data_IF_284998913194
#
_entry.id   IF_284998913194
#
_cell.length_a   1.000
_cell.length_b   1.000
_cell.length_c   1.000
_cell.angle_alpha   90.00
_cell.angle_beta   90.00
_cell.angle_gamma   90.00
#
_symmetry.space_group_name_H-M   'P 1'
#
loop_
_entity.id
_entity.type
_entity.pdbx_description
1 polymer ?
#
# COMPACT_ATOMS: atom_id res chain seq x y z
N UNK A 1 -18.07 -20.41 20.18
CA UNK A 1 -17.90 -19.18 19.34
C UNK A 1 -16.99 -20.14 18.02
N UNK A 2 -15.77 -21.02 18.20
CA UNK A 2 -14.96 -21.96 17.58
C UNK A 2 -14.62 -23.07 17.35
N UNK A 3 -16.08 -23.66 17.90
CA UNK A 3 -15.43 -25.15 18.71
C UNK A 3 -14.88 -26.28 17.33
N UNK A 4 -15.45 -25.40 16.04
CA UNK A 4 -14.88 -26.45 14.91
C UNK A 4 -13.66 -25.96 14.17
N UNK A 5 -13.07 -25.11 15.01
CA UNK A 5 -11.79 -24.12 14.65
C UNK A 5 -10.13 -24.72 15.17
N UNK A 6 -9.60 -25.94 14.44
CA UNK A 6 -8.26 -26.13 15.54
C UNK A 6 -7.50 -25.39 15.69
N UNK A 7 -7.78 -24.10 15.35
CA UNK A 7 -6.39 -22.98 15.83
C UNK A 7 -7.29 -22.03 16.76
N UNK A 8 -6.23 -21.29 17.50
CA UNK A 8 -6.57 -19.94 17.60
C UNK A 8 -7.88 -18.82 16.75
N UNK A 9 -8.80 -17.84 17.63
CA UNK A 9 -9.29 -16.97 16.74
C UNK A 9 -8.99 -15.74 18.04
N UNK A 10 -8.44 -14.82 17.43
CA UNK A 10 -8.44 -13.34 17.64
C UNK A 10 -7.56 -12.22 17.50
N UNK A 11 -7.59 -10.97 18.19
CA UNK A 11 -7.14 -10.00 17.31
C UNK A 11 -5.43 -10.04 17.83
N UNK A 12 -5.24 -10.82 18.70
CA UNK A 12 -3.59 -11.00 18.92
C UNK A 12 -3.03 -11.66 17.71
N UNK A 13 -3.73 -12.70 16.89
CA UNK A 13 -2.74 -12.98 15.59
C UNK A 13 -2.91 -11.79 14.14
N UNK A 14 -3.65 -10.91 14.46
CA UNK A 14 -3.84 -9.74 13.40
C UNK A 14 -2.54 -10.00 12.57
N UNK A 15 -1.33 -9.28 13.84
CA UNK A 15 -0.14 -9.44 13.41
C UNK A 15 0.65 -10.22 12.59
N UNK A 16 0.15 -11.93 12.42
CA UNK A 16 0.96 -12.69 12.05
C UNK A 16 1.63 -12.12 10.74
N UNK A 17 2.96 -12.97 10.31
CA UNK A 17 3.06 -12.70 8.65
C UNK A 17 3.76 -14.01 8.20
N UNK A 18 3.15 -15.12 7.61
CA UNK A 18 4.03 -16.07 6.94
C UNK A 18 4.46 -16.34 5.63
N UNK A 19 5.87 -16.26 5.89
CA UNK A 19 6.72 -16.16 5.03
C UNK A 19 6.97 -17.32 3.85
N UNK A 20 7.91 -16.84 3.03
CA UNK A 20 7.41 -18.30 2.04
C UNK A 20 7.74 -20.16 2.55
N UNK A 21 8.87 -19.83 3.18
CA UNK A 21 9.50 -21.01 3.90
C UNK A 21 8.31 -21.64 4.73
N UNK A 22 7.50 -21.03 5.48
CA UNK A 22 6.66 -21.31 6.65
C UNK A 22 4.99 -21.48 5.53
N UNK A 23 4.92 -21.35 4.10
CA UNK A 23 3.80 -21.06 3.58
C UNK A 23 3.57 -23.13 3.06
N UNK A 24 2.33 -22.98 4.01
CA UNK A 24 1.35 -24.33 3.27
C UNK A 24 0.88 -23.81 1.80
N UNK A 25 0.16 -23.16 1.57
CA UNK A 25 -0.03 -22.77 0.12
C UNK A 25 -0.59 -21.36 0.16
N UNK A 26 -0.14 -20.76 -1.35
CA UNK A 26 -0.79 -19.31 -1.20
C UNK A 26 -1.47 -19.09 -2.23
N UNK A 27 -3.03 -18.66 -1.68
CA UNK A 27 -4.14 -18.19 -2.14
C UNK A 27 -4.05 -17.06 -2.93
N UNK A 28 -4.05 -16.66 -4.52
CA UNK A 28 -4.04 -15.12 -5.08
C UNK A 28 -2.37 -14.81 -5.17
N UNK A 29 -2.41 -13.64 -4.25
CA UNK A 29 -0.95 -13.23 -4.21
C UNK A 29 -0.18 -12.52 -5.88
N UNK A 30 0.98 -12.19 -5.79
CA UNK A 30 1.76 -11.29 -7.05
C UNK A 30 1.60 -12.65 -8.27
N UNK A 31 1.70 -13.91 -8.10
CA UNK A 31 1.61 -14.90 -9.30
C UNK A 31 0.54 -15.42 -9.96
N UNK A 32 -0.25 -14.51 -9.37
CA UNK A 32 -1.68 -14.96 -9.68
C UNK A 32 -2.36 -13.67 -10.26
N UNK A 33 -2.83 -14.05 -11.84
CA UNK A 33 -3.15 -12.77 -12.14
C UNK A 33 -4.82 -12.21 -11.71
N UNK A 34 -5.73 -13.44 -12.03
CA UNK A 34 -6.90 -13.02 -11.25
C UNK A 34 -7.14 -13.83 -10.23
N UNK A 35 -7.89 -12.96 -8.89
CA UNK A 35 -8.43 -13.54 -7.85
C UNK A 35 -9.05 -12.03 -7.28
N UNK A 36 -10.37 -12.61 -6.52
CA UNK A 36 -10.95 -11.61 -6.09
C UNK A 36 -11.45 -12.00 -4.69
N UNK A 37 -12.17 -10.71 -3.69
CA UNK A 37 -12.74 -10.87 -2.63
C UNK A 37 -13.67 -10.06 -2.84
N UNK A 38 -15.11 -10.68 -2.70
CA UNK A 38 -16.06 -9.67 -2.96
C UNK A 38 -17.42 -9.81 -1.83
N UNK A 39 -17.91 -9.09 -1.38
CA UNK A 39 -18.92 -8.60 -0.54
C UNK A 39 -20.44 -8.41 -1.42
N UNK A 40 -21.46 -9.20 -1.32
CA UNK A 40 -22.47 -8.73 -1.60
C UNK A 40 -24.44 -8.37 -1.01
N UNK A 41 -24.65 -7.74 -0.79
CA UNK A 41 -26.02 -7.52 0.04
C UNK A 41 -26.85 -8.38 -0.75
N UNK A 42 -27.95 -9.33 -0.30
CA UNK A 42 -28.83 -10.00 -1.12
C UNK A 42 -29.92 -9.76 -0.88
N UNK A 43 -30.84 -10.38 -1.72
CA UNK A 43 -32.32 -10.88 -0.82
C UNK A 43 -32.58 -11.58 0.14
N UNK A 44 -33.15 -11.93 1.16
CA UNK A 44 -33.21 -12.90 2.49
C UNK A 44 -33.30 -14.27 1.67
N UNK A 45 -34.15 -14.09 0.50
CA UNK A 45 -34.66 -15.51 0.09
C UNK A 45 -33.39 -16.11 -0.99
N UNK A 46 -32.71 -15.74 -1.17
CA UNK A 46 -31.60 -15.65 -1.71
C UNK A 46 -30.37 -15.90 -1.10
N UNK A 47 -30.38 -16.18 0.45
CA UNK A 47 -29.30 -16.32 1.07
C UNK A 47 -29.78 -17.63 2.03
N UNK A 48 -28.96 -18.90 2.13
CA UNK A 48 -28.92 -19.87 2.91
C UNK A 48 -28.18 -19.61 4.14
N UNK A 49 -28.71 -19.35 5.11
CA UNK A 49 -28.18 -18.83 6.37
C UNK A 49 -27.11 -19.71 7.00
N UNK A 50 -25.70 -19.70 6.90
CA UNK A 50 -24.85 -20.20 7.86
C UNK A 50 -23.91 -21.09 6.75
N UNK A 51 -24.58 -21.18 5.12
CA UNK A 51 -23.59 -21.52 4.20
C UNK A 51 -22.35 -21.88 3.53
N UNK A 52 -21.56 -22.89 3.70
CA UNK A 52 -20.29 -22.29 3.06
C UNK A 52 -20.39 -23.37 2.00
N UNK A 53 -19.56 -22.51 1.00
CA UNK A 53 -19.49 -23.70 -0.72
C UNK A 53 -18.13 -23.88 -0.79
N UNK A 54 -17.67 -24.51 -1.35
CA UNK A 54 -16.78 -24.62 -2.26
C UNK A 54 -16.28 -24.86 -3.64
N UNK A 55 -16.00 -24.19 -4.18
CA UNK A 55 -15.61 -24.09 -6.07
C UNK A 55 -14.61 -24.74 -6.10
N UNK A 56 -14.10 -26.16 -6.43
CA UNK A 56 -12.38 -26.06 -7.14
C UNK A 56 -12.18 -27.14 -5.70
N UNK A 57 -10.96 -27.41 -5.79
CA UNK A 57 -10.41 -28.45 -4.67
C UNK A 57 -10.37 -27.67 -3.14
N UNK A 58 -10.69 -28.09 -2.20
CA UNK A 58 -10.34 -27.29 -0.92
C UNK A 58 -9.16 -28.08 -0.37
N UNK A 59 -9.06 -26.82 0.93
CA UNK A 59 -7.75 -26.61 1.31
C UNK A 59 -6.45 -27.95 1.24
N UNK A 60 -7.09 -29.28 1.72
CA UNK A 60 -6.39 -30.29 1.73
C UNK A 60 -5.67 -31.09 0.47
N UNK A 61 -6.82 -30.70 -0.01
CA UNK A 61 -6.60 -31.20 -2.02
C UNK A 61 -5.07 -30.00 -2.66
N UNK A 62 -5.20 -28.84 -2.02
CA UNK A 62 -4.26 -28.25 -2.58
C UNK A 62 -2.74 -27.89 -2.02
N UNK A 63 -1.81 -28.56 -3.30
CA UNK A 63 -0.22 -28.87 -3.24
C UNK A 63 0.66 -27.95 -1.86
N UNK A 64 1.91 -28.63 -1.19
CA UNK A 64 2.45 -27.76 -0.42
C UNK A 64 3.35 -26.78 -1.22
N UNK A 65 3.41 -25.68 -0.99
CA UNK A 65 4.19 -24.55 -1.62
C UNK A 65 3.76 -23.86 -3.02
N UNK A 66 2.84 -23.87 -3.74
CA UNK A 66 2.45 -23.58 -4.49
C UNK A 66 1.29 -22.21 -4.32
N UNK A 67 1.09 -21.64 -5.54
CA UNK A 67 -0.07 -20.62 -5.71
C UNK A 67 -1.05 -21.21 -6.44
N UNK A 68 -2.39 -20.64 -6.33
CA UNK A 68 -3.33 -21.24 -6.89
C UNK A 68 -4.20 -19.67 -7.40
N UNK A 69 -5.10 -19.66 -8.27
CA UNK A 69 -6.53 -18.63 -8.62
C UNK A 69 -7.29 -19.42 -6.79
N UNK A 70 -7.74 -17.91 -6.71
CA UNK A 70 -8.46 -17.86 -5.36
C UNK A 70 -9.91 -16.72 -5.05
N UNK A 71 -10.98 -16.77 -5.12
CA UNK A 71 -11.75 -16.05 -4.85
C UNK A 71 -12.66 -16.24 -3.32
N UNK A 72 -13.38 -14.95 -3.02
CA UNK A 72 -13.78 -15.05 -1.68
C UNK A 72 -15.01 -14.01 -2.12
N UNK A 73 -16.59 -14.71 -2.14
CA UNK A 73 -18.05 -14.34 -2.26
C UNK A 73 -18.02 -14.28 -0.70
N UNK A 74 -18.78 -12.87 -0.14
CA UNK A 74 -19.38 -13.04 1.24
C UNK A 74 -20.99 -12.50 1.01
N UNK A 75 -21.98 -13.65 1.07
CA UNK A 75 -23.38 -12.78 0.90
C UNK A 75 -23.97 -12.40 1.86
N UNK A 76 -24.54 -11.74 2.34
CA UNK A 76 -24.94 -10.60 3.45
C UNK A 76 -26.62 -9.97 3.24
N UNK A 77 -27.15 -10.58 4.02
CA UNK A 77 -29.06 -9.59 4.35
C UNK A 77 -28.87 -9.53 5.83
N UNK A 78 -29.99 -8.23 5.99
CA UNK A 78 -30.98 -7.62 7.04
C UNK A 78 -31.59 -7.05 6.40
N UNK A 79 -32.15 -6.60 7.71
CA UNK A 79 -33.51 -5.22 7.31
C UNK A 79 -32.89 -4.01 7.08
N UNK A 80 -31.92 -3.71 7.76
CA UNK A 80 -30.80 -2.26 7.40
C UNK A 80 -29.46 -2.30 6.50
N UNK A 81 -29.71 -3.76 5.74
CA UNK A 81 -28.43 -3.14 5.04
C UNK A 81 -28.80 -3.12 3.74
N UNK A 82 -27.59 -2.29 3.27
CA UNK A 82 -27.84 -1.56 2.10
C UNK A 82 -26.85 -1.41 1.08
N UNK A 83 -26.70 -1.60 0.21
CA UNK A 83 -25.41 -1.92 -1.41
C UNK A 83 -24.16 -1.06 -1.22
N UNK A 84 -24.53 -0.16 -0.72
CA UNK A 84 -23.50 1.39 -0.17
C UNK A 84 -22.63 0.42 0.92
N UNK A 85 -23.18 -0.76 1.91
CA UNK A 85 -22.38 -0.97 2.96
C UNK A 85 -21.48 -2.46 2.19
N UNK A 86 -21.55 -2.53 1.35
CA UNK A 86 -21.11 -3.82 0.83
C UNK A 86 -19.16 -3.41 1.05
N UNK A 87 -18.66 -2.22 0.55
CA UNK A 87 -17.24 -1.90 0.53
C UNK A 87 -16.54 -2.09 2.10
N UNK A 88 -17.96 -1.45 3.19
CA UNK A 88 -17.29 -1.20 4.36
C UNK A 88 -17.22 -3.04 5.10
N UNK A 89 -18.13 -3.84 4.42
CA UNK A 89 -17.87 -5.62 5.13
C UNK A 89 -16.50 -6.20 4.33
N UNK A 90 -16.90 -5.97 2.99
CA UNK A 90 -15.58 -6.32 1.98
C UNK A 90 -14.42 -6.04 2.97
N UNK A 91 -14.19 -4.79 3.28
CA UNK A 91 -12.65 -4.90 4.21
C UNK A 91 -12.70 -5.51 5.34
N UNK A 92 -13.94 -5.82 5.90
CA UNK A 92 -13.52 -6.77 7.41
C UNK A 92 -13.22 -8.21 6.51
N UNK A 93 -13.15 -8.63 5.68
CA UNK A 93 -12.49 -10.20 4.94
C UNK A 93 -10.73 -9.67 5.86
N UNK A 94 -10.79 -9.09 5.64
CA UNK A 94 -9.13 -8.16 5.79
C UNK A 94 -8.71 -8.74 7.61
N UNK A 95 -9.65 -7.95 7.87
CA UNK A 95 -9.42 -8.06 9.43
C UNK A 95 -9.72 -9.92 9.94
N UNK A 96 -10.58 -10.34 9.41
CA UNK A 96 -11.32 -11.70 10.22
C UNK A 96 -10.10 -12.59 9.58
N UNK A 97 -9.74 -12.79 8.73
CA UNK A 97 -8.79 -13.72 8.09
C UNK A 97 -7.45 -13.51 8.92
N UNK A 98 -7.18 -12.44 9.28
CA UNK A 98 -6.00 -11.72 10.12
C UNK A 98 -6.04 -12.70 11.49
N UNK A 99 -7.13 -12.68 11.69
CA UNK A 99 -7.54 -13.15 13.04
C UNK A 99 -7.41 -14.67 13.38
N UNK A 100 -7.53 -15.51 12.32
CA UNK A 100 -7.22 -16.72 12.28
C UNK A 100 -5.52 -17.42 12.22
N UNK A 101 -4.80 -17.58 13.68
CA UNK A 101 -3.85 -17.87 13.61
C UNK A 101 -3.47 -18.79 12.42
N UNK A 102 -2.38 -18.45 11.89
CA UNK A 102 -1.58 -18.82 11.08
C UNK A 102 -2.17 -18.69 9.39
N UNK A 103 -3.14 -18.28 9.55
CA UNK A 103 -3.59 -17.07 8.47
C UNK A 103 -3.04 -16.15 7.96
N UNK A 104 -2.67 -15.62 6.91
CA UNK A 104 -2.59 -14.07 6.75
C UNK A 104 -3.02 -13.48 5.35
N UNK A 105 -3.57 -12.46 5.67
CA UNK A 105 -4.53 -11.92 4.15
C UNK A 105 -3.62 -10.64 3.92
N UNK A 106 -3.51 -10.33 3.42
CA UNK A 106 -3.29 -8.80 2.56
C UNK A 106 -4.19 -8.35 1.56
N UNK A 107 -3.77 -6.77 1.22
CA UNK A 107 -4.36 -6.37 0.29
C UNK A 107 -6.09 -5.91 0.46
N UNK A 108 -6.93 -6.31 -0.74
CA UNK A 108 -7.96 -5.88 -1.03
C UNK A 108 -8.48 -6.11 -2.41
N UNK A 109 -9.79 -6.83 -2.54
CA UNK A 109 -10.48 -6.83 -3.72
C UNK A 109 -9.86 -8.00 -4.89
N UNK A 110 -9.40 -7.64 -5.81
CA UNK A 110 -8.41 -8.22 -7.18
C UNK A 110 -7.08 -8.15 -7.22
N UNK A 111 -6.96 -7.52 -5.73
CA UNK A 111 -4.88 -8.12 -5.47
C UNK A 111 -5.35 -8.46 -4.19
N UNK A 112 -5.92 -9.26 -3.85
CA UNK A 112 -5.96 -9.91 -2.37
C UNK A 112 -4.97 -11.02 -2.45
N UNK A 113 -4.08 -11.76 -1.27
CA UNK A 113 -3.23 -12.33 -1.05
C UNK A 113 -3.46 -13.21 0.49
N UNK A 114 -3.91 -14.54 0.72
CA UNK A 114 -3.69 -14.82 1.42
C UNK A 114 -2.35 -16.02 1.73
N UNK A 115 -2.31 -16.18 2.62
CA UNK A 115 -1.23 -17.56 2.48
C UNK A 115 -2.03 -18.50 3.84
N UNK A 116 -1.92 -19.68 3.92
CA UNK A 116 -2.23 -20.47 4.86
C UNK A 116 -0.42 -21.11 5.69
N UNK A 117 -0.12 -21.48 6.51
CA UNK A 117 0.64 -21.55 7.39
C UNK A 117 1.01 -23.21 7.48
N UNK A 118 1.88 -23.82 7.36
CA UNK A 118 2.46 -25.49 7.73
C UNK A 118 1.99 -25.74 9.17
N UNK A 119 2.22 -24.66 9.92
CA UNK A 119 1.91 -25.13 11.69
C UNK A 119 0.18 -25.05 12.05
N UNK A 120 -0.68 -24.03 11.17
CA UNK A 120 -1.66 -23.94 11.32
C UNK A 120 -2.34 -25.55 10.45
N UNK A 121 -2.19 -25.59 9.31
CA UNK A 121 -2.31 -27.28 8.45
C UNK A 121 -2.33 -28.14 9.30
N UNK A 122 -0.82 -28.68 9.80
CA UNK A 122 -0.71 -29.68 10.85
C UNK A 122 -1.34 -29.88 12.44
N UNK A 123 -1.86 -28.33 12.56
CA UNK A 123 -3.32 -28.82 14.00
C UNK A 123 -4.37 -28.92 13.41
N UNK A 124 -4.44 -28.94 12.02
CA UNK A 124 -5.57 -29.29 11.90
C UNK A 124 -6.53 -28.45 10.62
N UNK A 125 -6.12 -27.02 10.32
CA UNK A 125 -6.61 -26.37 9.78
C UNK A 125 -6.38 -26.39 8.12
N UNK A 126 -7.17 -27.25 7.61
CA UNK A 126 -6.96 -27.96 6.61
C UNK A 126 -8.28 -28.12 5.36
N UNK A 127 -9.40 -27.17 5.55
CA UNK A 127 -10.47 -27.14 5.14
C UNK A 127 -11.17 -25.71 4.57
N UNK A 128 -11.20 -24.80 3.71
CA UNK A 128 -11.97 -23.73 3.80
C UNK A 128 -13.31 -23.71 4.29
N UNK A 129 -14.01 -24.48 4.88
CA UNK A 129 -14.85 -24.53 5.41
C UNK A 129 -14.45 -23.71 7.03
N UNK A 130 -13.42 -24.41 7.70
CA UNK A 130 -13.28 -23.40 9.10
C UNK A 130 -12.81 -22.35 8.51
N UNK A 131 -12.33 -21.73 8.11
CA UNK A 131 -11.84 -20.44 7.85
C UNK A 131 -13.42 -19.45 7.38
N UNK A 132 -14.20 -20.38 6.54
CA UNK A 132 -15.87 -19.71 6.62
C UNK A 132 -16.60 -19.59 7.54
N UNK A 133 -16.06 -20.75 8.61
CA UNK A 133 -17.04 -20.83 9.59
C UNK A 133 -16.10 -19.67 11.03
N UNK A 134 -14.95 -19.53 10.89
CA UNK A 134 -14.54 -18.52 11.50
C UNK A 134 -15.00 -17.35 11.09
N UNK A 135 -15.58 -16.76 9.91
CA UNK A 135 -15.45 -15.96 9.26
C UNK A 135 -16.89 -15.30 9.45
N UNK A 136 -17.46 -16.24 9.52
CA UNK A 136 -19.69 -15.84 9.45
C UNK A 136 -19.12 -16.03 11.26
N UNK A 137 -19.05 -16.52 11.56
CA UNK A 137 -18.75 -15.81 13.37
C UNK A 137 -18.50 -14.45 13.68
N UNK A 138 -16.92 -14.26 13.09
CA UNK A 138 -16.39 -12.83 13.31
C UNK A 138 -17.61 -11.97 12.69
N UNK A 139 -18.11 -12.17 11.43
CA UNK A 139 -19.14 -10.85 10.90
C UNK A 139 -20.36 -10.81 12.17
N UNK A 140 -21.03 -12.10 12.45
CA UNK A 140 -22.32 -12.03 13.17
C UNK A 140 -21.98 -10.75 14.47
N UNK A 141 -20.15 -11.47 15.10
CA UNK A 141 -19.86 -11.54 16.63
C UNK A 141 -19.85 -9.53 16.33
N UNK A 142 -19.48 -9.02 15.39
CA UNK A 142 -18.78 -7.65 15.03
C UNK A 142 -19.96 -6.84 14.17
N UNK A 143 -20.39 -7.48 13.88
CA UNK A 143 -21.80 -6.65 12.93
C UNK A 143 -23.05 -7.60 12.93
N UNK A 144 -23.53 -6.75 14.17
CA UNK A 144 -25.33 -7.49 14.38
C UNK A 144 -26.05 -7.11 13.41
N UNK A 145 -26.20 -6.26 12.85
CA UNK A 145 -27.18 -5.93 11.46
C UNK A 145 -27.09 -7.13 10.83
N UNK A 146 -26.46 -7.82 10.23
CA UNK A 146 -26.62 -9.13 9.41
C UNK A 146 -27.18 -10.32 9.53
N UNK A 147 -28.09 -10.16 9.58
CA UNK A 147 -29.04 -11.27 9.86
C UNK A 147 -28.89 -12.61 9.33
N UNK A 148 -28.36 -12.69 7.99
CA UNK A 148 -28.22 -14.10 7.11
C UNK A 148 -27.17 -13.66 6.36
N UNK A 149 -26.00 -14.76 6.45
CA UNK A 149 -24.50 -14.70 5.47
C UNK A 149 -24.32 -15.97 5.27
N UNK A 150 -23.86 -16.13 3.88
CA UNK A 150 -23.25 -17.70 3.22
C UNK A 150 -22.05 -17.04 2.63
N UNK A 151 -21.04 -17.87 2.68
CA UNK A 151 -19.26 -17.54 1.88
C UNK A 151 -19.30 -18.56 1.03
N UNK A 152 -18.95 -18.52 -0.19
CA UNK A 152 -18.54 -19.34 -1.15
C UNK A 152 -17.07 -19.12 -1.40
N UNK A 153 -16.65 -19.59 -1.66
CA UNK A 153 -14.85 -19.90 -1.93
C UNK A 153 -14.19 -20.46 -3.10
N UNK A 154 -13.51 -20.41 -3.99
CA UNK A 154 -13.29 -20.38 -5.35
C UNK A 154 -11.58 -20.84 -5.52
N UNK A 155 -11.60 -21.70 -6.04
CA UNK A 155 -9.89 -22.63 -6.13
C UNK A 155 -9.85 -22.36 -7.61
N UNK A 156 -10.39 -21.71 -8.62
CA UNK A 156 -10.58 -21.59 -9.69
C UNK A 156 -11.66 -22.37 -10.98
N UNK A 157 -11.55 -22.56 -11.95
CA UNK A 157 -12.98 -23.16 -12.47
C UNK A 157 -13.79 -22.07 -13.60
N UNK A 158 -14.81 -22.58 -14.17
CA UNK A 158 -15.78 -21.81 -15.02
C UNK A 158 -15.93 -20.69 -13.83
N UNK A 159 -17.06 -21.15 -12.98
CA UNK A 159 -18.03 -20.21 -12.01
C UNK A 159 -16.90 -18.96 -11.34
N UNK A 160 -15.53 -19.28 -11.49
CA UNK A 160 -14.81 -18.07 -10.55
C UNK A 160 -14.27 -17.61 -11.79
N UNK A 161 -14.81 -17.45 -13.14
CA UNK A 161 -14.12 -16.60 -14.16
C UNK A 161 -15.72 -15.21 -13.90
N UNK A 162 -16.54 -15.84 -14.23
CA UNK A 162 -17.82 -15.35 -14.10
C UNK A 162 -17.96 -14.26 -12.78
N UNK A 163 -17.87 -14.97 -11.86
CA UNK A 163 -17.65 -14.21 -10.48
C UNK A 163 -16.69 -13.08 -10.27
N UNK A 164 -15.71 -13.58 -10.67
CA UNK A 164 -14.22 -12.40 -10.89
C UNK A 164 -14.77 -11.56 -12.01
N UNK A 165 -15.26 -11.20 -12.78
CA UNK A 165 -15.78 -10.08 -13.31
C UNK A 165 -17.10 -9.46 -13.37
N UNK A 166 -17.91 -10.12 -12.67
CA UNK A 166 -19.43 -9.47 -11.75
C UNK A 166 -18.07 -8.64 -10.65
N UNK A 167 -17.19 -9.52 -9.99
CA UNK A 167 -16.53 -8.42 -8.89
C UNK A 167 -15.80 -7.10 -9.77
N UNK A 168 -15.00 -7.50 -10.56
CA UNK A 168 -14.42 -6.40 -11.44
C UNK A 168 -15.65 -5.18 -11.66
N UNK A 169 -16.73 -5.42 -12.16
CA UNK A 169 -17.74 -4.56 -12.14
C UNK A 169 -18.44 -4.00 -11.09
N UNK A 170 -18.73 -4.42 -9.96
CA UNK A 170 -19.04 -3.77 -8.70
C UNK A 170 -17.60 -3.05 -8.02
N UNK A 171 -17.02 -3.66 -8.42
CA UNK A 171 -15.73 -2.13 -7.49
C UNK A 171 -15.88 -0.81 -8.62
N UNK A 172 -15.81 -1.29 -9.83
CA UNK A 172 -16.00 -0.08 -10.85
C UNK A 172 -17.19 1.10 -10.51
N UNK A 173 -18.01 0.21 -9.93
CA UNK A 173 -19.57 0.70 -9.92
C UNK A 173 -19.47 1.56 -8.41
N UNK A 174 -19.21 1.08 -7.80
CA UNK A 174 -18.69 1.46 -6.41
C UNK A 174 -17.88 2.73 -6.76
N UNK A 175 -16.71 2.39 -7.33
CA UNK A 175 -15.45 3.68 -7.40
C UNK A 175 -16.13 4.72 -8.49
N UNK A 176 -16.34 4.70 -9.12
CA UNK A 176 -17.68 5.62 -10.26
C UNK A 176 -18.57 6.36 -9.41
N UNK A 177 -19.04 5.77 -8.51
CA UNK A 177 -19.74 6.74 -7.64
C UNK A 177 -18.92 8.12 -6.41
N UNK A 178 -17.90 7.54 -5.91
CA UNK A 178 -16.60 8.35 -5.50
C UNK A 178 -16.82 9.73 -6.13
N UNK A 179 -16.20 9.20 -7.00
CA UNK A 179 -15.84 9.95 -8.67
C UNK A 179 -16.62 10.93 -8.81
N UNK A 180 -15.80 12.66 -8.70
CA UNK A 180 -17.00 13.41 -8.59
C UNK A 180 -17.29 14.34 -7.32
N UNK A 181 -17.16 14.11 -6.23
CA UNK A 181 -17.14 15.01 -5.12
C UNK A 181 -16.13 15.36 -4.60
N UNK A 182 -15.98 16.76 -4.59
CA UNK A 182 -14.79 17.65 -4.07
C UNK A 182 -14.90 17.58 -2.86
N UNK A 183 -13.65 17.75 -1.85
CA UNK A 183 -12.99 17.96 -0.95
C UNK A 183 -13.74 19.36 -0.48
N UNK A 184 -14.15 20.38 -1.19
CA UNK A 184 -14.71 21.51 -0.87
C UNK A 184 -16.45 21.64 -0.38
N UNK A 185 -16.94 20.35 -1.18
CA UNK A 185 -18.50 20.14 -0.85
C UNK A 185 -18.63 19.58 0.53
N UNK A 186 -17.51 18.80 1.35
CA UNK A 186 -17.82 18.32 2.48
C UNK A 186 -17.06 19.11 3.44
N UNK A 187 -17.74 19.14 4.73
CA UNK A 187 -17.56 19.31 6.04
C UNK A 187 -16.03 18.51 7.05
N UNK A 188 -16.32 17.23 6.58
CA UNK A 188 -16.27 15.58 7.21
C UNK A 188 -15.06 15.08 6.40
N UNK A 189 -14.02 14.80 6.33
CA UNK A 189 -13.24 13.78 6.06
C UNK A 189 -13.39 12.54 7.12
N UNK A 190 -12.30 11.55 6.91
CA UNK A 190 -12.80 9.96 7.32
C UNK A 190 -11.15 10.00 7.50
N UNK A 191 -10.69 9.04 8.68
CA UNK A 191 -9.60 8.41 9.37
C UNK A 191 -9.96 7.12 9.29
N UNK A 192 -8.97 6.23 9.10
CA UNK A 192 -8.80 4.77 9.67
C UNK A 192 -7.66 4.20 10.33
N UNK A 193 -7.79 3.39 11.15
CA UNK A 193 -7.03 3.16 12.31
C UNK A 193 -6.44 1.52 12.00
N UNK A 194 -7.29 1.15 11.00
CA UNK A 194 -6.50 -0.36 10.47
C UNK A 194 -5.54 -0.84 10.54
N UNK A 195 -4.65 0.20 10.02
CA UNK A 195 -3.21 -0.26 9.44
C UNK A 195 -2.64 -0.37 11.37
N UNK A 196 -3.12 0.63 11.73
CA UNK A 196 -2.33 0.81 13.80
C UNK A 196 -1.37 -0.50 14.10
N UNK A 197 -2.08 -1.50 13.66
CA UNK A 197 -1.68 -2.91 14.41
C UNK A 197 -0.40 -3.41 14.05
N UNK A 198 -0.10 -3.19 12.78
CA UNK A 198 1.21 -2.61 11.59
C UNK A 198 1.76 -1.20 11.62
N UNK A 199 1.40 -0.37 11.92
CA UNK A 199 2.07 0.80 11.54
C UNK A 199 1.92 1.74 12.42
N UNK A 200 2.10 1.51 14.00
CA UNK A 200 1.51 2.65 15.19
C UNK A 200 1.55 3.76 14.76
N UNK A 201 2.17 4.83 14.03
CA UNK A 201 1.75 6.19 14.17
C UNK A 201 1.46 6.38 12.58
N UNK A 202 0.73 5.31 11.71
CA UNK A 202 0.26 5.69 10.49
C UNK A 202 -0.54 6.48 10.78
N UNK A 203 -1.36 7.59 9.94
CA UNK A 203 -1.99 8.31 9.94
C UNK A 203 -2.96 7.91 8.53
N UNK A 204 -3.90 7.59 8.19
CA UNK A 204 -4.76 7.62 6.95
C UNK A 204 -5.89 8.29 7.02
N UNK A 205 -6.21 9.75 6.14
CA UNK A 205 -7.14 10.21 6.24
C UNK A 205 -7.33 10.44 4.21
N UNK A 206 -8.86 10.34 4.37
CA UNK A 206 -9.79 9.79 3.25
C UNK A 206 -10.74 10.97 3.62
N UNK A 207 -10.48 11.41 2.27
CA UNK A 207 -11.12 12.64 1.52
C UNK A 207 -11.63 12.38 -0.10
N UNK A 208 -12.81 13.16 -0.19
CA UNK A 208 -13.72 12.60 -1.62
C UNK A 208 -12.56 12.27 -2.66
N UNK A 209 -11.48 13.51 -2.52
CA UNK A 209 -10.27 13.56 -3.87
C UNK A 209 -9.15 12.78 -3.44
N UNK A 210 -9.20 11.89 -2.32
CA UNK A 210 -8.03 10.91 -1.83
C UNK A 210 -8.67 10.05 -0.67
N UNK A 211 -8.62 9.07 -1.95
CA UNK A 211 -8.69 7.43 -1.37
C UNK A 211 -7.82 7.07 -0.28
N UNK A 212 -8.29 6.33 0.88
CA UNK A 212 -7.45 5.62 1.31
C UNK A 212 -6.22 4.84 0.50
N UNK A 213 -5.02 5.07 0.69
CA UNK A 213 -3.96 4.54 0.14
C UNK A 213 -3.85 2.96 -0.49
N UNK A 214 -4.93 2.29 0.53
CA UNK A 214 -5.18 0.65 -0.08
C UNK A 214 -6.29 0.92 -1.41
N UNK A 215 -6.65 1.60 -1.61
CA UNK A 215 -7.47 1.44 -2.50
C UNK A 215 -8.72 0.81 -2.77
N UNK A 216 -9.38 0.23 -1.11
CA UNK A 216 -10.89 -0.12 -0.65
C UNK A 216 -11.42 0.40 -0.05
N UNK A 217 -11.10 2.01 0.79
CA UNK A 217 -12.21 2.61 1.24
C UNK A 217 -11.91 4.11 0.64
N UNK A 218 -13.29 3.86 0.22
CA UNK A 218 -13.33 5.77 -0.50
C UNK A 218 -13.71 6.30 0.80
N UNK A 219 -14.23 7.45 0.44
CA UNK A 219 -14.84 8.81 1.77
C UNK A 219 -16.39 8.49 1.78
N UNK A 220 -16.98 7.53 0.86
CA UNK A 220 -18.61 6.92 1.03
C UNK A 220 -18.58 5.68 1.68
N UNK A 221 -17.52 4.73 2.14
CA UNK A 221 -17.42 3.71 2.72
C UNK A 221 -17.14 4.56 4.02
N UNK A 222 -15.63 5.66 4.03
CA UNK A 222 -15.88 5.89 5.52
C UNK A 222 -17.24 6.72 6.44
N UNK A 223 -17.68 7.27 5.41
CA UNK A 223 -19.15 7.48 6.11
C UNK A 223 -20.00 6.70 6.32
N UNK A 224 -20.34 5.81 5.61
CA UNK A 224 -21.07 4.29 5.94
C UNK A 224 -20.52 3.71 7.25
N UNK A 225 -19.00 3.20 7.07
CA UNK A 225 -18.78 2.90 8.27
C UNK A 225 -18.35 3.32 10.00
N UNK A 226 -18.26 4.78 9.77
CA UNK A 226 -18.56 5.28 10.80
C UNK A 226 -19.91 5.54 11.42
N UNK A 227 -21.07 5.80 10.15
CA UNK A 227 -22.36 5.91 10.87
C UNK A 227 -22.81 4.66 11.43
N UNK A 228 -22.06 3.79 11.18
CA UNK A 228 -22.25 2.29 11.69
C UNK A 228 -21.91 1.67 12.99
N UNK A 229 -20.88 1.66 12.53
CA UNK A 229 -19.58 1.63 14.15
C UNK A 229 -19.03 2.70 14.35
N UNK A 230 -19.75 3.73 15.22
CA UNK A 230 -18.78 4.92 15.94
C UNK A 230 -18.07 4.64 16.91
N UNK A 231 -17.57 3.72 17.02
CA UNK A 231 -16.33 3.56 17.88
C UNK A 231 -15.51 2.43 17.32
N UNK A 232 -15.74 2.37 15.85
CA UNK A 232 -15.06 1.74 15.48
C UNK A 232 -13.71 1.93 14.84
N UNK A 233 -12.96 1.35 13.78
CA UNK A 233 -11.24 2.09 13.35
C UNK A 233 -11.53 3.13 12.14
N UNK A 234 -12.70 3.01 11.77
CA UNK A 234 -13.13 4.17 10.75
C UNK A 234 -13.97 5.30 11.12
N UNK A 235 -13.37 6.33 11.28
CA UNK A 235 -13.87 7.15 12.48
C UNK A 235 -14.10 9.11 11.41
N UNK A 236 -14.85 9.94 11.91
CA UNK A 236 -14.69 11.24 11.53
C UNK A 236 -13.57 11.68 11.83
N UNK A 237 -13.45 12.57 10.62
CA UNK A 237 -12.31 13.81 11.25
C UNK A 237 -13.08 15.16 10.70
N UNK A 238 -13.19 16.32 11.64
CA UNK A 238 -13.79 17.54 10.87
C UNK A 238 -12.92 18.09 10.81
N UNK A 239 -13.01 18.98 9.56
CA UNK A 239 -11.55 19.69 8.60
C UNK A 239 -11.40 20.59 9.29
N UNK A 240 -11.78 21.47 10.19
CA UNK A 240 -11.28 22.51 10.36
C UNK A 240 -10.76 23.54 9.61
N UNK A 241 -10.21 24.65 9.94
CA UNK A 241 -9.82 25.69 9.35
C UNK A 241 -8.81 24.79 7.97
N UNK A 242 -8.84 25.34 7.19
CA UNK A 242 -8.14 25.00 5.60
C UNK A 242 -6.23 25.80 5.53
N UNK A 243 -5.59 25.50 5.72
CA UNK A 243 -4.12 26.31 6.58
C UNK A 243 -3.56 26.37 5.04
N UNK A 244 -3.22 25.32 4.10
CA UNK A 244 -2.82 25.25 2.61
C UNK A 244 -3.55 24.73 1.64
N UNK A 245 -4.01 25.42 0.64
CA UNK A 245 -4.67 25.03 -0.68
C UNK A 245 -3.84 24.27 -1.46
N UNK A 246 -2.63 24.69 -1.71
CA UNK A 246 -2.21 24.13 -2.50
C UNK A 246 -1.28 22.76 -1.82
N UNK A 247 -1.06 22.47 -0.90
CA UNK A 247 -0.58 21.26 -0.09
C UNK A 247 -1.92 20.05 0.69
N UNK A 248 -3.09 20.81 0.57
CA UNK A 248 -4.07 20.21 1.22
C UNK A 248 -4.09 20.44 2.66
N UNK A 249 -3.72 21.09 3.55
CA UNK A 249 -3.51 21.64 4.99
C UNK A 249 -4.54 21.63 6.14
N UNK A 250 -4.91 20.91 6.47
CA UNK A 250 -6.33 21.17 7.42
C UNK A 250 -5.74 21.21 8.75
N UNK A 251 -6.19 21.98 9.63
CA UNK A 251 -5.92 21.97 10.99
C UNK A 251 -6.71 20.76 11.82
N UNK A 252 -7.86 20.66 11.35
CA UNK A 252 -8.60 18.88 11.97
C UNK A 252 -7.60 18.16 11.55
N UNK A 253 -7.34 17.93 10.48
CA UNK A 253 -6.48 16.59 9.87
C UNK A 253 -5.11 16.85 10.79
N UNK A 254 -4.46 17.99 10.93
CA UNK A 254 -3.35 17.98 11.92
C UNK A 254 -3.88 17.55 13.19
N UNK A 255 -4.62 18.23 14.11
CA UNK A 255 -5.21 17.71 15.04
C UNK A 255 -4.78 16.30 15.23
N UNK A 256 -5.80 15.48 14.54
CA UNK A 256 -6.21 14.17 14.52
C UNK A 256 -4.58 13.22 14.26
N UNK A 257 -4.07 14.03 13.19
CA UNK A 257 -2.76 13.20 13.17
C UNK A 257 -1.81 13.02 14.11
N UNK A 258 -1.64 14.35 15.62
CA UNK A 258 -0.90 14.19 16.36
C UNK A 258 -2.02 13.40 17.47
N UNK A 259 -2.85 13.21 17.64
CA UNK A 259 -3.83 12.11 18.42
C UNK A 259 -3.49 10.73 18.30
N UNK A 260 -3.88 10.27 17.05
CA UNK A 260 -3.67 8.82 16.57
C UNK A 260 -2.39 8.33 16.36
N UNK A 261 -1.33 8.99 15.90
CA UNK A 261 0.11 8.84 15.91
C UNK A 261 0.75 9.05 17.58
N UNK A 262 0.32 9.43 18.49
CA UNK A 262 0.68 9.30 19.73
C UNK A 262 1.70 10.71 19.34
N UNK A 263 1.97 11.71 18.69
CA UNK A 263 2.75 12.77 18.63
C UNK A 263 3.87 12.83 17.39
N UNK A 264 3.73 11.32 16.86
CA UNK A 264 5.00 11.26 15.95
C UNK A 264 5.00 12.13 14.79
N UNK A 265 3.79 12.09 14.03
CA UNK A 265 2.95 13.08 13.23
C UNK A 265 2.04 14.27 13.64
N UNK A 266 3.02 15.07 13.45
CA UNK A 266 2.34 16.62 13.72
C UNK A 266 1.62 17.53 12.66
N UNK A 267 1.58 16.99 11.71
CA UNK A 267 1.18 17.86 10.18
C UNK A 267 1.18 17.09 8.66
N UNK A 268 0.15 17.21 8.20
CA UNK A 268 -0.21 16.19 7.08
C UNK A 268 -0.68 16.95 6.13
N UNK A 269 0.35 17.06 4.74
CA UNK A 269 -0.09 18.09 3.16
C UNK A 269 -0.51 16.47 2.51
N UNK A 270 -2.03 16.08 2.46
CA UNK A 270 -2.61 16.07 1.42
C UNK A 270 -2.13 15.26 0.42
N UNK A 271 -1.80 16.53 -0.47
CA UNK A 271 -1.50 16.37 -2.08
C UNK A 271 0.48 16.57 -2.19
N UNK A 272 0.56 16.54 -1.25
CA UNK A 272 2.25 16.43 -1.68
C UNK A 272 3.30 15.31 -1.03
N UNK A 273 4.26 14.66 -1.91
CA UNK A 273 5.04 13.64 -1.29
C UNK A 273 6.14 14.54 -0.63
N UNK A 274 6.17 15.79 -0.91
CA UNK A 274 7.26 16.45 0.03
C UNK A 274 6.79 17.24 1.55
N UNK A 275 7.85 17.47 2.28
CA UNK A 275 8.24 18.33 3.33
C UNK A 275 6.90 17.33 4.63
N UNK A 276 5.77 17.37 4.95
CA UNK A 276 4.91 16.64 5.68
C UNK A 276 3.81 15.50 5.05
N UNK A 277 4.45 15.01 4.20
CA UNK A 277 3.45 13.95 3.14
C UNK A 277 2.71 12.92 4.32
N UNK A 278 1.18 12.64 3.72
CA UNK A 278 0.73 11.71 4.21
C UNK A 278 1.66 10.35 4.42
N UNK A 279 1.30 9.59 5.47
CA UNK A 279 2.09 8.77 6.10
C UNK A 279 1.80 7.28 4.98
N UNK A 280 2.31 5.74 5.13
CA UNK A 280 2.02 4.64 4.61
C UNK A 280 2.11 3.95 5.52
N UNK A 281 1.21 2.89 5.67
CA UNK A 281 1.56 1.78 6.58
C UNK A 281 1.86 -0.01 5.91
N UNK A 282 1.71 -0.27 4.68
CA UNK A 282 1.95 -0.75 3.86
C UNK A 282 1.01 -1.94 3.13
N UNK A 283 0.17 -1.44 2.65
CA UNK A 283 -1.38 -2.22 2.20
C UNK A 283 -1.17 -0.73 1.07
N UNK A 284 -0.54 -0.22 0.54
CA UNK A 284 -0.53 0.80 -0.60
C UNK A 284 -0.93 0.16 -1.81
N UNK A 285 -1.17 0.51 -3.14
CA UNK A 285 -1.63 -0.07 -4.31
C UNK A 285 -0.32 -0.21 -4.99
N UNK A 286 0.20 1.22 -5.21
CA UNK A 286 1.23 1.81 -5.40
C UNK A 286 2.28 2.94 -5.02
N UNK A 287 3.12 2.98 -5.16
CA UNK A 287 4.68 3.86 -4.77
C UNK A 287 4.80 5.33 -5.54
N UNK A 288 4.58 6.47 -5.74
CA UNK A 288 5.13 7.61 -6.18
C UNK A 288 6.25 7.79 -5.54
N UNK A 289 7.55 7.12 -6.37
CA UNK A 289 8.88 7.28 -5.76
C UNK A 289 9.70 8.79 -6.29
N UNK A 290 10.10 9.26 -5.33
CA UNK A 290 10.96 10.96 -6.47
C UNK A 290 12.26 10.24 -6.70
N UNK A 291 12.72 10.76 -8.25
CA UNK A 291 14.09 10.39 -8.85
C UNK A 291 14.77 11.79 -8.84
N UNK A 292 16.10 12.29 -8.02
CA UNK A 292 16.24 13.27 -7.97
C UNK A 292 17.27 13.83 -9.17
N UNK A 293 17.95 12.79 -10.18
CA UNK A 293 18.77 13.12 -11.15
C UNK A 293 17.75 13.53 -12.39
N UNK A 294 16.13 13.66 -12.35
CA UNK A 294 15.36 13.65 -13.20
C UNK A 294 14.50 15.17 -12.90
N UNK A 295 14.36 15.18 -11.73
CA UNK A 295 13.32 15.79 -10.66
C UNK A 295 12.14 15.66 -11.15
N UNK A 296 11.94 14.38 -10.92
CA UNK A 296 10.26 13.93 -11.31
C UNK A 296 9.99 12.12 -10.48
N UNK A 297 8.81 12.33 -10.47
CA UNK A 297 8.68 11.35 -9.82
C UNK A 297 8.36 9.79 -11.00
N UNK A 298 8.92 8.75 -10.24
CA UNK A 298 8.30 7.43 -10.89
C UNK A 298 7.06 6.82 -10.42
N UNK A 299 6.45 5.88 -10.82
CA UNK A 299 5.38 5.29 -9.98
C UNK A 299 5.55 3.28 -10.16
N UNK A 300 5.52 3.10 -9.36
CA UNK A 300 5.30 1.37 -9.40
C UNK A 300 4.06 1.17 -8.94
N UNK A 301 3.14 0.20 -9.29
CA UNK A 301 2.04 -0.91 -8.32
C UNK A 301 2.57 -2.01 -7.87
N UNK A 302 2.54 -2.63 -6.98
CA UNK A 302 2.49 -3.64 -6.23
C UNK A 302 2.73 -5.07 -7.10
N UNK A 303 2.09 -5.33 -8.33
CA UNK A 303 2.17 -6.21 -9.24
C UNK A 303 2.92 -6.26 -10.10
N UNK A 304 3.72 -5.64 -10.23
CA UNK A 304 5.24 -5.01 -10.98
C UNK A 304 6.10 -5.89 -10.51
N UNK A 305 6.41 -7.09 -11.62
CA UNK A 305 7.36 -7.73 -10.89
C UNK A 305 9.50 -7.02 -11.76
N UNK A 306 9.25 -6.45 -12.09
CA UNK A 306 10.11 -6.04 -13.17
C UNK A 306 11.09 -4.98 -11.51
N UNK A 307 12.17 -4.16 -12.03
CA UNK A 307 12.90 -3.51 -11.71
C UNK A 307 12.48 -1.90 -12.47
N UNK A 308 12.15 -1.07 -11.46
CA UNK A 308 11.94 0.23 -11.72
C UNK A 308 13.29 1.42 -12.45
N UNK A 309 13.05 1.96 -13.10
CA UNK A 309 13.95 2.80 -13.68
C UNK A 309 15.49 3.51 -12.89
N UNK A 310 15.48 3.28 -11.52
CA UNK A 310 16.11 3.55 -10.76
C UNK A 310 17.11 2.44 -10.35
N UNK A 311 16.26 0.75 -10.44
CA UNK A 311 16.67 -0.48 -10.75
C UNK A 311 16.23 -1.03 -9.06
N UNK A 312 15.67 -0.57 -8.84
CA UNK A 312 14.90 -0.87 -7.42
C UNK A 312 13.61 -1.82 -7.36
N UNK A 313 13.28 -2.80 -6.89
CA UNK A 313 12.20 -3.56 -7.05
C UNK A 313 10.70 -2.88 -5.92
N UNK A 314 9.40 -3.14 -6.49
CA UNK A 314 8.82 -2.15 -5.34
C UNK A 314 8.23 -2.84 -3.92
N UNK A 315 9.35 -4.08 -4.12
CA UNK A 315 9.16 -4.65 -1.89
C UNK A 315 10.45 -3.54 -1.87
N UNK A 316 11.55 -3.56 -2.09
CA UNK A 316 12.73 -2.23 -1.87
C UNK A 316 12.25 -0.90 -1.78
N UNK A 317 11.43 -0.63 -2.40
CA UNK A 317 10.64 0.93 -2.50
C UNK A 317 9.63 0.65 -1.35
N UNK A 318 8.53 -0.51 -1.10
CA UNK A 318 7.65 -0.84 -0.20
C UNK A 318 8.43 -0.29 0.65
N UNK A 319 9.48 -1.08 1.75
CA UNK A 319 10.13 -1.04 2.73
C UNK A 319 10.34 0.16 3.05
N UNK A 320 10.88 1.12 1.84
CA UNK A 320 11.78 2.81 2.04
C UNK A 320 10.38 3.69 2.80
N UNK A 321 9.29 3.10 2.04
CA UNK A 321 7.61 3.86 2.40
C UNK A 321 7.06 3.56 3.33
N UNK A 322 6.76 2.57 3.55
CA UNK A 322 6.02 2.17 4.61
C UNK A 322 6.08 2.43 6.08
N UNK A 323 5.70 1.77 7.25
CA UNK A 323 5.92 1.99 8.76
C UNK A 323 5.17 2.93 9.26
N UNK A 324 4.56 3.95 8.73
CA UNK A 324 3.81 5.09 9.33
C UNK A 324 4.44 6.30 9.27
N UNK A 325 5.86 6.56 8.74
CA UNK A 325 6.41 7.30 8.96
C UNK A 325 5.99 8.51 7.72
N UNK A 326 6.39 9.54 7.85
CA UNK A 326 6.56 10.53 6.95
C UNK A 326 8.03 10.44 5.60
N UNK A 327 8.24 9.83 5.03
CA UNK A 327 9.56 9.79 4.00
C UNK A 327 9.04 10.89 2.67
N UNK A 328 10.14 11.46 2.78
CA UNK A 328 9.80 12.78 1.30
C UNK A 328 10.32 11.86 0.28
N UNK A 329 9.69 12.25 -0.77
CA UNK A 329 9.99 11.66 -1.72
C UNK A 329 9.50 10.10 -1.95
N UNK A 330 8.82 9.41 -0.86
CA UNK A 330 8.32 7.95 -1.23
C UNK A 330 6.95 8.29 -0.68
N UNK A 331 6.13 7.89 -1.52
CA UNK A 331 4.56 8.14 -1.12
C UNK A 331 3.26 7.08 -1.94
N UNK A 332 3.12 6.15 -0.19
CA UNK A 332 1.97 5.25 -0.99
C UNK A 332 0.64 5.90 -1.22
N UNK A 333 0.10 5.32 -2.55
CA UNK A 333 -0.91 5.71 -3.22
C UNK A 333 -1.94 4.77 -3.39
N UNK A 334 -3.27 4.82 -3.51
CA UNK A 334 -3.88 4.10 -4.42
C UNK A 334 -4.54 4.53 -5.93
N UNK A 335 -4.82 3.33 -6.67
CA UNK A 335 -4.84 3.88 -8.36
C UNK A 335 -5.94 4.95 -8.39
N UNK A 336 -7.22 4.63 -7.66
CA UNK A 336 -8.01 5.78 -7.52
C UNK A 336 -7.73 7.41 -6.91
N UNK A 337 -6.47 7.51 -6.17
CA UNK A 337 -5.93 8.88 -6.24
C UNK A 337 -5.42 9.27 -7.50
N UNK A 338 -4.67 8.38 -7.91
CA UNK A 338 -4.12 8.79 -9.33
C UNK A 338 -5.66 8.94 -10.46
N UNK A 339 -6.30 9.00 -10.11
CA UNK A 339 -7.40 9.73 -10.40
C UNK A 339 -8.22 10.88 -10.52
N UNK A 340 -8.15 11.51 -9.32
CA UNK A 340 -8.06 12.98 -8.48
C UNK A 340 -7.52 13.67 -9.65
N UNK A 341 -8.31 15.05 -9.56
CA UNK A 341 -7.73 16.22 -9.81
C UNK A 341 -7.02 16.71 -8.72
N UNK A 342 -6.56 16.35 -7.48
CA UNK A 342 -5.72 16.70 -6.62
C UNK A 342 -4.50 15.90 -6.31
N UNK A 343 -4.34 14.92 -7.17
CA UNK A 343 -3.57 14.30 -7.42
C UNK A 343 -2.00 14.66 -7.25
N UNK A 344 -0.92 14.42 -6.44
CA UNK A 344 0.15 15.24 -6.35
C UNK A 344 0.41 16.75 -6.83
N UNK A 345 -1.18 17.36 -6.43
CA UNK A 345 -0.93 18.72 -7.03
C UNK A 345 -0.33 20.03 -7.12
N UNK A 346 0.16 19.80 -5.34
CA UNK A 346 1.37 20.31 -4.83
C UNK A 346 3.07 20.22 -5.54
N UNK A 347 2.84 18.74 -5.87
CA UNK A 347 4.68 18.27 -6.34
C UNK A 347 4.41 18.66 -8.12
N UNK A 348 3.03 19.51 -8.88
CA UNK A 348 3.18 19.02 -9.96
C UNK A 348 2.34 18.45 -10.70
N UNK A 349 1.55 17.69 -10.01
CA UNK A 349 0.68 16.15 -10.45
C UNK A 349 1.12 15.57 -11.34
N UNK A 350 0.44 15.36 -12.53
CA UNK A 350 0.66 14.09 -14.03
C UNK A 350 1.69 14.63 -14.77
N UNK A 351 2.25 16.52 -14.56
CA UNK A 351 3.30 16.73 -15.33
C UNK A 351 4.98 16.75 -14.45
N UNK A 352 4.53 15.88 -13.11
CA UNK A 352 5.83 15.78 -12.54
C UNK A 352 5.99 14.09 -12.74
N UNK A 353 5.36 13.45 -13.22
CA UNK A 353 5.36 11.83 -13.52
C UNK A 353 6.43 11.64 -14.51
N UNK A 354 7.53 10.64 -14.63
CA UNK A 354 8.11 10.41 -15.36
C UNK A 354 8.68 9.29 -16.10
N UNK A 355 7.72 8.51 -15.28
CA UNK A 355 8.12 7.08 -15.45
C UNK A 355 6.86 6.67 -15.10
N UNK A 356 6.48 5.08 -15.60
CA UNK A 356 5.58 4.56 -15.12
C UNK A 356 4.91 2.82 -15.59
N UNK A 357 5.03 1.98 -14.98
CA UNK A 357 4.48 0.87 -15.76
C UNK A 357 3.33 1.01 -17.12
N UNK A 358 3.38 -0.15 -18.17
CA UNK A 358 2.60 0.58 -19.21
C UNK A 358 1.27 -0.33 -18.52
N UNK A 359 0.92 -1.50 -18.00
CA UNK A 359 -0.18 -1.76 -17.15
C UNK A 359 -0.84 0.04 -16.92
N UNK A 360 -0.32 0.16 -15.89
CA UNK A 360 -0.75 0.90 -15.14
C UNK A 360 -1.19 2.63 -15.95
N UNK A 361 -0.21 2.69 -16.83
CA UNK A 361 -0.40 3.86 -17.97
C UNK A 361 -2.30 3.60 -18.94
N UNK A 362 -1.82 2.05 -19.22
CA UNK A 362 -2.72 1.99 -20.35
C UNK A 362 -4.41 2.22 -19.41
N UNK A 363 -4.16 1.56 -17.78
CA UNK A 363 -5.36 1.59 -16.96
C UNK A 363 -5.87 2.78 -16.76
N UNK A 364 -4.76 3.64 -16.86
CA UNK A 364 -5.52 5.22 -16.67
C UNK A 364 -5.37 5.92 -17.83
N UNK A 365 -5.27 5.61 -18.85
CA UNK A 365 -5.70 6.31 -20.29
C UNK A 365 -6.93 7.26 -20.01
N UNK A 366 -6.92 7.89 -20.59
CA UNK A 366 -7.70 9.50 -20.49
C UNK A 366 -8.21 9.57 -19.17
N UNK A 367 -7.66 9.73 -18.45
CA UNK A 367 -7.27 10.30 -16.88
C UNK A 367 -5.73 10.92 -17.06
N UNK A 368 -4.70 10.24 -17.58
CA UNK A 368 -3.34 10.73 -18.13
C UNK A 368 -3.68 12.15 -18.81
N UNK A 369 -3.33 12.96 -18.41
CA UNK A 369 -3.85 14.53 -19.41
C UNK A 369 -3.06 14.18 -20.54
N UNK A 370 -3.53 14.38 -21.78
CA UNK A 370 -3.40 14.15 -23.08
C UNK A 370 -1.96 15.06 -23.25
N UNK A 371 -1.34 16.01 -22.97
CA UNK A 371 -0.76 16.99 -23.01
C UNK A 371 1.12 16.32 -22.57
N UNK A 372 0.79 15.26 -21.38
CA UNK A 372 1.77 14.95 -20.91
C UNK A 372 2.01 13.02 -21.19
N UNK A 373 0.55 13.12 -21.40
CA UNK A 373 0.63 11.20 -21.64
C UNK A 373 1.57 10.59 -22.08
N UNK A 374 1.99 11.44 -23.78
CA UNK A 374 2.91 10.58 -24.65
C UNK A 374 4.79 10.74 -24.39
N UNK A 375 4.72 11.51 -22.89
CA UNK A 375 5.93 11.97 -22.76
C UNK A 375 6.22 11.66 -21.23
N UNK A 376 5.45 10.33 -20.50
CA UNK A 376 5.65 9.39 -19.47
C UNK A 376 6.28 8.35 -19.97
N UNK A 377 7.65 8.15 -19.69
CA UNK A 377 8.40 6.81 -19.88
C UNK A 377 7.96 5.30 -19.31
N UNK A 378 7.41 4.41 -20.03
CA UNK A 378 7.63 3.26 -19.52
C UNK A 378 8.49 1.97 -19.26
N UNK A 379 8.48 0.95 -18.39
CA UNK A 379 9.24 -0.12 -18.71
C UNK A 379 10.25 -0.37 -20.08
N UNK A 380 8.92 -0.73 -21.08
CA UNK A 380 9.17 -0.69 -22.52
C UNK A 380 10.23 0.56 -23.61
N UNK A 381 10.21 1.86 -22.28
CA UNK A 381 10.69 3.41 -23.19
C UNK A 381 12.54 3.41 -22.43
N UNK A 382 12.18 3.18 -21.59
CA UNK A 382 13.11 3.44 -20.23
C UNK A 382 13.34 2.27 -19.15
N UNK A 383 15.10 1.94 -18.92
CA UNK A 383 15.40 0.77 -18.00
C UNK A 383 16.29 1.34 -17.45
N UNK A 384 16.81 2.54 -17.37
CA UNK A 384 17.68 3.33 -16.13
C UNK A 384 17.87 4.51 -16.94
N UNK A 385 17.87 5.46 -16.07
CA UNK A 385 17.98 6.84 -15.61
C UNK A 385 18.52 7.57 -16.66
N UNK A 386 19.52 6.89 -17.39
CA UNK A 386 19.92 7.75 -18.79
C UNK A 386 18.84 7.32 -19.92
N UNK A 387 18.43 6.16 -20.30
CA UNK A 387 17.89 5.80 -20.87
C UNK A 387 16.29 7.02 -20.68
N UNK A 388 15.79 7.39 -19.72
CA UNK A 388 14.92 8.05 -19.51
C UNK A 388 15.40 9.30 -19.74
N UNK A 389 16.19 10.07 -19.08
CA UNK A 389 16.86 11.11 -19.51
C UNK A 389 16.60 11.29 -20.80
N UNK A 390 17.41 10.39 -21.55
CA UNK A 390 17.06 10.65 -23.19
C UNK A 390 15.66 11.01 -24.03
N UNK A 391 14.71 9.42 -23.35
CA UNK A 391 13.69 9.78 -23.44
C UNK A 391 12.47 10.91 -23.59
N UNK A 392 12.56 11.68 -22.08
CA UNK A 392 11.73 12.98 -21.87
C UNK A 392 12.42 13.99 -22.23
N UNK A 393 13.59 14.33 -23.01
CA UNK A 393 13.94 15.14 -23.81
C UNK A 393 13.95 15.39 -25.31
N UNK A 394 13.38 14.04 -25.90
CA UNK A 394 13.06 13.55 -27.27
C UNK A 394 11.72 13.39 -27.13
N UNK A 395 11.02 13.75 -26.09
CA UNK A 395 9.40 13.47 -26.14
C UNK A 395 8.69 15.21 -25.00
N UNK A 396 9.60 15.89 -24.84
CA UNK A 396 9.71 17.78 -24.39
C UNK A 396 9.02 17.68 -22.80
N UNK A 397 8.91 16.38 -22.30
CA UNK A 397 7.92 16.05 -21.11
C UNK A 397 8.68 17.47 -20.02
N UNK A 398 7.44 17.69 -19.73
CA UNK A 398 7.14 19.08 -18.54
C UNK A 398 8.50 19.29 -17.50
N UNK A 399 9.25 18.29 -16.74
CA UNK A 399 10.37 18.50 -16.30
C UNK A 399 11.83 18.59 -17.02
N UNK A 400 11.49 18.54 -18.25
CA UNK A 400 12.95 19.14 -18.76
C UNK A 400 13.58 20.11 -18.50
N UNK A 401 12.17 21.42 -18.86
CA UNK A 401 12.53 22.92 -18.51
C UNK A 401 13.07 22.98 -16.95
N UNK A 402 13.06 22.34 -16.31
CA UNK A 402 13.62 22.47 -14.83
C UNK A 402 14.98 22.11 -14.44
N UNK A 403 15.33 21.10 -15.94
CA UNK A 403 16.79 20.81 -15.64
C UNK A 403 17.60 21.88 -16.05
N UNK A 404 18.64 22.51 -15.07
CA UNK A 404 19.12 23.72 -15.55
C UNK A 404 20.55 22.81 -16.25
N UNK A 405 20.44 23.63 -17.70
CA UNK A 405 21.81 23.65 -18.62
C UNK A 405 22.61 24.39 -17.98
N UNK A 406 23.69 23.54 -18.12
CA UNK A 406 25.18 24.24 -17.61
C UNK A 406 25.14 25.02 -18.99
N UNK A 407 25.26 26.34 -19.09
CA UNK A 407 25.72 27.13 -20.15
C UNK A 407 27.12 26.70 -20.86
N UNK A 408 27.79 25.99 -21.29
CA UNK A 408 28.81 25.65 -22.07
C UNK A 408 29.67 26.66 -22.46
N UNK A 409 30.13 27.68 -21.03
CA UNK A 409 30.55 28.93 -21.42
C UNK A 409 32.29 28.21 -21.43
N UNK A 410 32.42 27.73 -22.91
CA UNK A 410 33.90 27.73 -23.43
C UNK A 410 34.73 28.90 -22.56
N UNK A 411 34.97 28.94 -21.20
CA UNK A 411 36.17 29.91 -21.17
C UNK A 411 37.50 29.41 -21.38
N UNK A 412 38.37 30.17 -22.30
CA UNK A 412 40.07 29.71 -22.16
C UNK A 412 40.22 30.10 -21.06
N UNK A 413 40.84 28.78 -20.06
CA UNK A 413 41.57 27.97 -18.77
C UNK A 413 42.85 29.08 -19.19
N UNK A 414 42.97 30.69 -18.92
CA UNK A 414 44.05 31.32 -18.73
C UNK A 414 44.67 30.97 -17.16
N UNK A 415 45.98 30.54 -17.37
CA UNK A 415 46.70 29.99 -15.49
C UNK A 415 46.47 31.08 -14.68
N UNK A 416 45.97 31.33 -13.76
CA UNK A 416 46.48 31.30 -12.63
C UNK A 416 45.78 30.87 -11.58
N UNK A 417 46.33 30.33 -10.80
CA UNK A 417 46.02 29.51 -9.36
C UNK A 417 46.05 30.22 -8.25
N UNK A 418 45.41 31.13 -7.67
CA UNK A 418 45.30 31.32 -6.60
C UNK A 418 44.26 30.01 -5.44
N UNK A 419 44.59 30.38 -4.06
CA UNK A 419 44.54 29.07 -2.99
C UNK A 419 42.52 28.77 -3.16
N UNK A 420 42.22 28.04 -4.08
CA UNK A 420 40.99 27.61 -3.55
C UNK A 420 40.18 27.15 -2.45
N UNK A 421 39.09 28.32 -1.64
CA UNK A 421 38.59 28.36 -0.51
C UNK A 421 37.65 26.84 -0.97
N UNK A 422 37.12 25.24 -0.31
CA UNK A 422 36.34 24.08 -0.67
C UNK A 422 35.11 25.08 -0.42
N UNK A 423 33.78 25.19 -0.87
CA UNK A 423 32.70 25.25 -0.78
C UNK A 423 31.99 23.68 -1.21
N UNK A 424 31.82 23.12 -0.09
CA UNK A 424 30.74 21.85 0.13
C UNK A 424 30.61 20.95 1.11
N UNK A 425 29.55 21.13 1.98
CA UNK A 425 29.38 20.62 3.05
C UNK A 425 28.20 19.07 2.49
N UNK A 426 29.13 18.04 2.64
CA UNK A 426 28.17 16.91 2.77
C UNK A 426 27.53 16.52 4.20
N UNK A 427 26.77 15.93 4.00
CA UNK A 427 25.85 15.53 5.27
C UNK A 427 26.09 13.92 5.39
N UNK A 428 26.42 14.30 6.79
CA UNK A 428 26.12 12.76 7.78
C UNK A 428 27.04 11.12 6.89
N UNK A 429 28.34 10.99 6.95
CA UNK A 429 28.96 9.76 7.06
C UNK A 429 28.76 8.74 8.68
N UNK A 430 28.13 7.82 8.51
CA UNK A 430 28.60 6.92 9.84
C UNK A 430 29.65 6.26 9.50
N UNK A 431 30.74 6.49 10.55
CA UNK A 431 32.14 5.62 10.41
C UNK A 431 31.86 4.12 11.69
N UNK A 432 31.52 3.30 11.58
CA UNK A 432 31.62 2.07 12.40
C UNK A 432 32.99 1.42 12.61
N UNK A 433 33.53 1.65 13.93
CA UNK A 433 34.96 1.14 14.34
C UNK A 433 34.79 0.66 15.68
N UNK A 434 34.81 -0.66 15.97
CA UNK A 434 34.88 -1.60 17.20
C UNK A 434 33.86 -1.51 18.40
N UNK A 435 32.55 -1.55 17.51
CA UNK A 435 31.37 -1.63 18.26
C UNK A 435 30.74 -0.03 19.01
N UNK A 436 31.49 0.66 18.46
CA UNK A 436 31.20 2.08 19.17
C UNK A 436 30.46 2.74 17.94
N UNK A 437 29.23 3.61 18.52
CA UNK A 437 28.68 4.43 17.63
C UNK A 437 29.40 6.43 17.82
N UNK A 438 30.44 6.52 16.85
CA UNK A 438 30.93 7.75 16.77
C UNK A 438 30.16 9.16 15.83
N UNK A 439 29.74 9.86 16.05
CA UNK A 439 29.30 11.37 15.29
C UNK A 439 30.11 12.33 15.68
N UNK A 440 30.60 12.29 14.43
CA UNK A 440 31.58 13.75 13.99
C UNK A 440 30.54 14.91 13.24
N UNK A 441 30.29 15.88 14.31
CA UNK A 441 30.37 17.19 13.93
C UNK A 441 31.77 18.09 13.87
N UNK A 442 30.97 19.08 12.52
CA UNK A 442 31.95 19.69 11.66
C UNK A 442 33.48 18.92 11.88
N UNK A 443 34.25 18.28 11.72
CA UNK A 443 35.36 17.69 11.62
C UNK A 443 35.76 17.79 10.06
N UNK A 444 37.23 18.14 10.01
CA UNK A 444 37.78 18.07 8.76
C UNK A 444 38.65 16.10 8.65
N UNK A 445 38.23 15.87 8.12
CA UNK A 445 39.15 14.28 7.55
C UNK A 445 40.13 14.92 6.63
N UNK A 446 41.40 14.20 6.04
CA UNK A 446 42.53 14.60 5.38
C UNK A 446 42.75 13.25 5.43
N UNK A 447 42.51 12.19 4.21
CA UNK A 447 43.23 11.04 4.15
C UNK A 447 43.62 10.82 2.93
N UNK A 448 45.12 9.94 2.86
CA UNK A 448 45.99 9.94 1.62
C UNK A 448 45.61 8.72 0.77
N UNK A 449 45.24 7.52 1.57
CA UNK A 449 44.42 6.39 1.08
C UNK A 449 43.20 5.61 1.84
N UNK A 450 42.14 5.18 1.59
CA UNK A 450 41.26 4.30 2.24
C UNK A 450 40.99 3.01 1.57
N UNK A 451 40.98 2.07 2.81
CA UNK A 451 40.53 0.53 2.26
C UNK A 451 39.47 0.13 3.30
N UNK A 452 38.61 -0.63 2.18
CA UNK A 452 37.62 -1.10 2.98
C UNK A 452 37.50 -2.43 3.15
N UNK A 453 37.16 -2.98 4.30
CA UNK A 453 37.24 -4.65 4.36
C UNK A 453 35.99 -5.18 5.20
N UNK A 454 35.28 -6.09 4.79
CA UNK A 454 34.29 -6.90 5.48
C UNK A 454 34.14 -7.11 6.95
N UNK A 455 33.49 -6.80 8.19
CA UNK A 455 33.29 -6.60 9.26
C UNK A 455 33.81 -8.44 9.24
N UNK A 456 34.40 -9.46 10.09
CA UNK A 456 34.66 -10.59 10.42
C UNK A 456 33.24 -10.66 11.50
N UNK A 457 32.03 -12.35 10.51
CA UNK A 457 31.73 -12.72 11.97
C UNK A 457 32.72 -13.75 12.05
N UNK A 458 33.37 -13.66 13.23
CA UNK A 458 33.70 -15.76 14.18
C UNK A 458 33.16 -15.36 15.39
N UNK A 459 32.40 -16.01 15.70
CA UNK A 459 32.05 -16.48 17.34
C UNK A 459 33.66 -17.64 17.74
N UNK A 460 33.74 -16.81 18.83
CA UNK A 460 34.30 -17.79 19.92
C UNK A 460 33.80 -18.90 19.98
N UNK A 461 34.47 -20.14 19.94
CA UNK A 461 33.60 -21.33 20.64
C UNK A 461 34.95 -21.19 22.22
N UNK A 462 34.01 -21.13 23.28
CA UNK A 462 35.10 -21.23 24.40
C UNK A 462 34.28 -23.34 24.65
N UNK A 463 35.71 -23.94 24.25
CA UNK A 463 35.67 -25.25 24.66
C UNK A 463 36.71 -25.15 25.33
N UNK A 464 37.36 -25.73 26.65
CA UNK A 464 38.89 -25.58 26.76
C UNK A 464 39.14 -27.18 27.20
N UNK A 465 40.55 -27.48 27.07
CA UNK A 465 41.20 -28.73 27.67
C UNK A 465 41.94 -28.23 28.99
N UNK A 466 42.02 -29.46 29.94
CA UNK A 466 42.95 -29.87 30.96
C UNK A 466 41.82 -29.25 32.46
N UNK A 467 41.40 -30.68 33.05
CA UNK A 467 42.33 -31.75 33.30
C UNK A 467 41.10 -32.98 33.18
#
# INVERSE_FOLDING_TARGET
MFEDIPVEVGLVHEGERIRKEDMRVELGGPKVSEKFELVLVKKSDEITDGKISILGPDLADLEEGKSYPFGILVEVTGEKLEEDLEGVFERRIHEYLNYIQGVMHLNQRYDLWMRVGKKAFAKGLNSFHQIGSALISLYRSELPIIEKIQITFFTGGEEFQSTYNLARERYETRDARARGLLDEEVDTFYGCALCQSFAPSHICVITPQRYANCGAISWFDGRAAARMDPDGPIFPIAKGEYLDSEHGEYSGVNEHAIKRSMGAVNRVWLYSAFGYPHTSCGCFEAIAFYIPEIEGFGIVHRRFAGPTVNGLAFSTLADSTAGGRQVEGFHGISLEYMRSVKFLQADGGWNAIVWMPAEIKEMLSGIIPEDVAGAIATEQDALDINALKSFLTSHHHPVVSKWIVPEDTEEEISSDFGPATPVMSFGELPLMAGGVKIILKNAKIYAERVIIQPADTHRKKQGGKND
#
